data_IF_035691114018
#
_entry.id   IF_035691114018
#
_cell.length_a   1.000
_cell.length_b   1.000
_cell.length_c   1.000
_cell.angle_alpha   90.00
_cell.angle_beta   90.00
_cell.angle_gamma   90.00
#
_symmetry.space_group_name_H-M   'P 1'
#
loop_
_entity.id
_entity.type
_entity.pdbx_description
1 polymer ?
#
# COMPACT_ATOMS: atom_id res chain seq x y z
N UNK A 1 19.48 8.04 3.39
CA UNK A 1 17.77 7.11 3.28
C UNK A 1 19.39 5.95 2.80
N UNK A 2 18.28 4.87 3.48
CA UNK A 2 19.25 3.69 2.90
C UNK A 2 18.52 2.70 2.14
N UNK A 3 19.39 2.36 1.08
CA UNK A 3 18.42 1.22 -0.22
C UNK A 3 18.26 -0.04 0.30
N UNK A 4 17.18 -0.21 0.04
CA UNK A 4 16.95 -2.11 0.20
C UNK A 4 16.28 -2.10 0.83
N UNK A 5 16.13 -1.15 1.75
CA UNK A 5 15.73 -1.77 3.51
C UNK A 5 13.88 -1.76 2.82
N UNK A 6 12.83 -2.65 3.68
CA UNK A 6 11.55 -3.26 3.68
C UNK A 6 11.07 -2.87 4.67
N UNK A 7 9.60 -2.58 4.90
CA UNK A 7 8.96 -2.48 5.59
C UNK A 7 7.28 -3.06 5.25
N UNK A 8 7.08 -3.50 6.14
CA UNK A 8 6.03 -4.76 6.15
C UNK A 8 4.99 -4.14 7.44
N UNK A 9 3.16 -4.31 7.09
CA UNK A 9 2.65 -4.30 7.93
C UNK A 9 1.32 -5.41 7.72
N UNK A 10 0.79 -5.53 8.74
CA UNK A 10 -0.43 -6.62 8.32
C UNK A 10 -1.34 -6.21 9.10
N UNK A 11 -2.68 -6.89 8.88
CA UNK A 11 -4.27 -6.26 9.23
C UNK A 11 -4.47 -7.49 9.85
N UNK A 12 -4.99 -6.88 11.19
CA UNK A 12 -5.71 -8.14 11.89
C UNK A 12 -7.10 -7.79 12.22
N UNK A 13 -7.90 -9.00 11.97
CA UNK A 13 -9.11 -9.30 12.87
C UNK A 13 -9.28 -9.32 14.10
N UNK A 14 -9.47 -8.53 15.24
CA UNK A 14 -9.94 -8.62 16.14
C UNK A 14 -10.91 -8.05 16.80
N UNK A 15 -12.38 -8.30 16.93
CA UNK A 15 -13.58 -7.79 17.28
C UNK A 15 -13.62 -6.12 16.13
N UNK A 16 -12.06 -5.96 15.70
CA UNK A 16 -12.62 -4.19 14.56
C UNK A 16 -11.73 -4.95 13.24
N UNK A 17 -12.22 -4.43 12.10
CA UNK A 17 -12.21 -5.39 10.99
C UNK A 17 -10.41 -4.76 10.42
N UNK A 18 -10.28 -3.32 10.98
CA UNK A 18 -9.77 -1.96 10.75
C UNK A 18 -8.28 -2.25 11.49
N UNK A 19 -8.19 -2.93 12.77
CA UNK A 19 -6.74 -2.51 13.34
C UNK A 19 -5.93 -3.29 12.38
N UNK A 20 -5.04 -1.96 12.59
CA UNK A 20 -3.43 -2.21 11.29
C UNK A 20 -2.91 -2.40 12.07
N UNK A 21 -1.57 -3.39 12.50
CA UNK A 21 -0.59 -3.64 12.85
C UNK A 21 0.85 -2.99 12.13
N UNK A 22 0.92 -2.08 13.08
CA UNK A 22 2.43 -1.58 12.42
C UNK A 22 3.85 -1.81 12.66
N UNK A 23 3.70 -3.11 13.12
CA UNK A 23 5.01 -3.66 13.85
C UNK A 23 6.10 -3.61 12.07
N UNK A 24 7.02 -3.26 12.35
CA UNK A 24 7.71 -2.97 11.40
C UNK A 24 8.66 -4.20 11.28
N UNK A 25 8.41 -5.11 12.18
CA UNK A 25 9.68 -6.39 12.59
C UNK A 25 9.43 -7.57 11.92
N UNK A 26 10.00 -8.02 11.06
CA UNK A 26 9.57 -9.43 10.58
C UNK A 26 9.37 -10.28 11.29
N UNK A 27 8.22 -11.14 11.89
CA UNK A 27 7.96 -12.38 12.30
C UNK A 27 7.66 -11.51 13.47
N UNK A 28 6.89 -10.38 14.19
CA UNK A 28 6.52 -10.52 15.26
C UNK A 28 5.38 -9.71 15.44
N UNK A 29 4.26 -10.48 15.53
CA UNK A 29 2.65 -9.55 15.48
C UNK A 29 2.28 -9.57 17.23
N UNK A 30 2.34 -8.27 17.11
CA UNK A 30 1.98 -8.23 18.76
C UNK A 30 0.39 -7.89 18.71
N UNK A 31 -0.39 -7.58 17.75
CA UNK A 31 -1.62 -7.80 18.07
C UNK A 31 -2.38 -8.76 18.02
N UNK A 32 -3.56 -9.91 18.76
CA UNK A 32 -4.11 -10.41 18.62
C UNK A 32 -5.12 -10.11 17.38
N UNK A 33 -5.33 -11.41 16.95
CA UNK A 33 -6.66 -12.00 16.21
C UNK A 33 -5.78 -12.36 14.65
N UNK A 34 -6.86 -12.93 14.01
CA UNK A 34 -6.16 -13.21 12.90
C UNK A 34 -5.76 -12.71 11.78
N UNK A 35 -4.54 -13.27 10.95
CA UNK A 35 -4.24 -12.10 9.98
C UNK A 35 -5.11 -12.17 8.84
N UNK A 36 -5.84 -10.76 8.58
CA UNK A 36 -6.57 -10.87 7.47
C UNK A 36 -6.39 -9.76 6.06
N UNK A 37 -4.73 -9.06 6.33
CA UNK A 37 -4.32 -8.92 5.13
C UNK A 37 -2.65 -8.23 5.34
N UNK A 38 -1.42 -8.33 4.72
CA UNK A 38 -0.51 -7.86 4.62
C UNK A 38 -0.14 -6.80 3.32
N UNK A 39 0.88 -5.90 3.57
CA UNK A 39 1.09 -4.91 2.94
C UNK A 39 2.88 -4.64 2.95
N UNK A 40 3.39 -4.45 1.97
CA UNK A 40 4.83 -4.26 2.30
C UNK A 40 5.45 -3.02 1.12
N UNK A 41 6.59 -2.73 1.48
CA UNK A 41 7.42 -0.98 0.68
C UNK A 41 8.74 -1.63 0.60
N UNK A 42 9.20 -1.13 -0.31
CA UNK A 42 10.88 -1.44 -0.72
C UNK A 42 11.12 0.25 -0.39
N UNK A 43 12.21 0.53 -0.07
CA UNK A 43 12.69 1.82 -0.50
C UNK A 43 13.97 1.62 -1.44
N UNK A 44 14.40 2.34 -2.06
CA UNK A 44 14.99 3.15 -3.00
C UNK A 44 15.29 4.26 -2.87
N UNK A 45 16.73 4.97 -2.81
CA UNK A 45 17.08 6.57 -3.04
C UNK A 45 16.14 7.44 -2.19
N UNK A 46 15.00 8.02 -2.73
CA UNK A 46 14.15 8.97 -2.17
C UNK A 46 12.66 8.46 -2.64
N UNK A 47 12.38 7.18 -2.84
CA UNK A 47 11.26 6.17 -3.71
C UNK A 47 10.91 5.49 -2.57
N UNK A 48 9.74 4.99 -2.56
CA UNK A 48 8.94 3.93 -1.89
C UNK A 48 8.07 2.91 -3.20
N UNK A 49 8.41 2.05 -3.13
CA UNK A 49 8.17 0.99 -3.76
C UNK A 49 7.09 0.22 -3.11
N UNK A 50 5.82 0.19 -4.28
CA UNK A 50 4.70 -1.20 -2.84
C UNK A 50 4.64 -2.29 -3.43
N UNK A 51 5.21 -3.22 -2.65
CA UNK A 51 5.80 -4.55 -3.13
C UNK A 51 4.57 -5.54 -3.60
N UNK A 52 3.61 -5.28 -2.31
CA UNK A 52 2.58 -6.39 -2.49
C UNK A 52 1.15 -5.49 -1.73
N UNK A 53 -0.07 -5.92 -1.84
CA UNK A 53 -1.26 -5.71 -0.93
C UNK A 53 -1.99 -6.56 -1.10
N UNK A 54 -2.33 -7.60 -0.24
CA UNK A 54 -3.37 -8.70 -0.32
C UNK A 54 -4.17 -8.53 1.17
N UNK A 55 -5.16 -8.63 0.33
CA UNK A 55 -6.01 -8.61 1.99
C UNK A 55 -6.74 -10.16 1.53
N UNK A 56 -7.30 -11.11 2.48
CA UNK A 56 -8.41 -12.20 2.78
C UNK A 56 -9.37 -11.78 2.07
N UNK A 57 -9.90 -12.86 1.63
CA UNK A 57 -11.17 -12.78 0.56
C UNK A 57 -12.04 -12.56 1.74
N UNK A 58 -12.52 -13.19 2.68
CA UNK A 58 -13.37 -12.81 3.56
C UNK A 58 -13.33 -11.43 4.19
N UNK A 59 -12.25 -10.89 4.05
CA UNK A 59 -12.32 -9.43 4.26
C UNK A 59 -12.05 -8.19 3.14
N UNK A 60 -12.30 -8.92 2.13
CA UNK A 60 -12.31 -7.75 1.08
C UNK A 60 -13.56 -7.22 1.10
N UNK A 61 -13.30 -5.62 0.93
CA UNK A 61 -14.39 -4.72 0.67
C UNK A 61 -14.85 -4.20 2.52
N UNK A 62 -13.88 -4.39 3.29
CA UNK A 62 -14.46 -4.12 4.63
C UNK A 62 -13.13 -2.49 4.96
N UNK A 63 -12.47 -1.96 3.83
CA UNK A 63 -11.64 -1.15 4.58
C UNK A 63 -10.18 -1.72 4.92
N UNK A 64 -10.35 -2.98 4.88
CA UNK A 64 -8.61 -3.31 4.80
C UNK A 64 -7.18 -2.98 4.20
N UNK A 65 -7.68 -3.17 2.66
CA UNK A 65 -6.85 -2.63 1.55
C UNK A 65 -6.07 -1.13 1.64
N UNK A 66 -7.28 -0.13 1.95
CA UNK A 66 -7.19 1.24 2.36
C UNK A 66 -6.69 1.21 3.82
N UNK A 67 -6.44 0.68 4.81
CA UNK A 67 -5.83 0.70 5.66
C UNK A 67 -4.56 0.15 5.57
N UNK A 68 -4.37 -0.89 4.68
CA UNK A 68 -3.20 -1.02 5.08
C UNK A 68 -2.11 -0.03 3.90
N UNK A 69 -2.89 0.40 2.90
CA UNK A 69 -2.27 2.20 2.24
C UNK A 69 -1.77 3.17 2.81
N UNK A 70 -3.12 3.62 3.76
CA UNK A 70 -2.69 4.52 4.74
C UNK A 70 -1.48 4.16 5.58
N UNK A 71 -1.04 3.00 6.08
CA UNK A 71 0.20 2.61 7.08
C UNK A 71 1.26 2.83 6.47
N UNK A 72 1.26 2.63 4.92
CA UNK A 72 2.15 2.29 4.31
C UNK A 72 2.70 3.71 3.83
N UNK A 73 1.64 4.46 3.27
CA UNK A 73 1.63 5.98 2.96
C UNK A 73 2.39 6.61 4.49
N UNK A 74 2.12 6.62 5.32
CA UNK A 74 2.40 7.17 6.55
C UNK A 74 3.84 6.85 6.95
N UNK A 75 4.44 5.49 6.39
CA UNK A 75 5.64 5.02 6.40
C UNK A 75 6.47 6.05 5.72
N UNK A 76 6.19 5.76 4.25
CA UNK A 76 7.02 6.20 2.97
C UNK A 76 6.87 7.84 3.60
N UNK A 77 6.18 8.80 4.04
CA UNK A 77 6.48 10.17 4.07
C UNK A 77 7.24 10.35 5.27
N UNK A 78 6.91 9.54 6.34
CA UNK A 78 8.41 9.66 7.39
C UNK A 78 9.42 9.59 6.62
N UNK A 79 9.79 8.51 6.01
CA UNK A 79 11.34 8.46 5.42
C UNK A 79 11.68 9.48 4.55
N UNK A 80 10.54 10.05 4.29
CA UNK A 80 10.82 11.71 3.64
C UNK A 80 11.24 10.76 2.01
N UNK A 81 10.17 10.13 1.61
CA UNK A 81 10.25 9.78 0.42
C UNK A 81 9.63 10.78 -0.60
N UNK A 82 10.31 11.22 -1.74
CA UNK A 82 9.30 12.46 -2.28
C UNK A 82 8.27 11.75 -2.96
N UNK A 83 8.33 10.08 -3.76
CA UNK A 83 7.30 9.47 -4.43
C UNK A 83 7.46 8.07 -3.89
N UNK A 84 5.91 7.62 -4.53
CA UNK A 84 6.11 6.14 -4.42
C UNK A 84 5.30 5.30 -5.38
N UNK A 85 5.52 3.92 -6.33
CA UNK A 85 4.96 3.59 -7.45
C UNK A 85 4.93 1.86 -6.83
N UNK A 86 3.96 1.96 -7.77
CA UNK A 86 3.75 -0.01 -8.13
C UNK A 86 3.79 -0.48 -9.47
N UNK A 87 3.23 -1.66 -9.00
CA UNK A 87 2.61 -2.43 -10.26
C UNK A 87 1.30 -2.98 -10.22
N UNK A 88 0.41 -2.80 -11.18
CA UNK A 88 -0.88 -3.97 -10.82
C UNK A 88 -1.17 -4.28 -11.79
N UNK A 89 -2.03 -5.60 -11.44
CA UNK A 89 -2.93 -6.24 -12.60
C UNK A 89 -3.72 -5.39 -13.52
N UNK A 90 -3.81 -5.45 -14.71
CA UNK A 90 -4.66 -4.90 -16.04
C UNK A 90 -6.10 -5.57 -15.22
N UNK A 91 -5.93 -6.72 -15.11
CA UNK A 91 -7.58 -7.35 -13.95
C UNK A 91 -7.78 -7.42 -13.13
N UNK A 92 -7.07 -6.10 -12.71
CA UNK A 92 -7.42 -6.08 -10.90
C UNK A 92 -8.32 -4.54 -10.46
N UNK A 93 -9.50 -4.23 -11.63
CA UNK A 93 -10.30 -3.00 -11.45
C UNK A 93 -9.95 -2.71 -10.11
N UNK A 94 -10.58 -3.25 -9.17
CA UNK A 94 -10.68 -2.80 -7.41
C UNK A 94 -9.27 -2.43 -6.97
N UNK A 95 -8.51 -3.04 -7.43
CA UNK A 95 -6.74 -2.61 -6.68
C UNK A 95 -6.66 -1.37 -7.63
N UNK A 96 -6.80 -1.20 -8.94
CA UNK A 96 -6.63 -0.11 -9.42
C UNK A 96 -7.24 1.42 -8.96
N UNK A 97 -8.69 0.76 -8.82
CA UNK A 97 -9.16 1.94 -8.06
C UNK A 97 -8.64 2.50 -6.43
N UNK A 98 -7.81 1.35 -5.73
CA UNK A 98 -7.54 1.61 -4.59
C UNK A 98 -6.78 3.06 -4.71
N UNK A 99 -5.80 2.30 -5.28
CA UNK A 99 -4.41 2.92 -5.92
C UNK A 99 -4.45 4.73 -6.37
N UNK A 100 -5.81 4.57 -7.19
CA UNK A 100 -6.19 5.75 -7.52
C UNK A 100 -6.73 6.95 -7.19
N UNK A 101 -7.41 6.06 -5.54
CA UNK A 101 -7.91 6.78 -4.13
C UNK A 101 -6.81 7.36 -3.78
N UNK A 102 -5.63 7.01 -3.98
CA UNK A 102 -4.62 7.38 -2.95
C UNK A 102 -3.47 8.36 -4.04
N UNK A 103 -3.92 8.75 -5.11
CA UNK A 103 -3.29 9.56 -6.01
C UNK A 103 -2.01 8.91 -7.06
N UNK A 104 -2.34 7.50 -6.79
CA UNK A 104 -1.67 6.98 -8.01
C UNK A 104 -1.98 7.34 -8.84
N UNK A 105 -1.02 7.19 -10.34
CA UNK A 105 -1.97 7.28 -11.78
C UNK A 105 -0.84 6.55 -12.82
N UNK A 106 -1.68 5.79 -14.25
CA UNK A 106 -0.83 4.91 -15.03
C UNK A 106 0.68 6.03 -15.23
N UNK A 107 1.81 5.42 -15.74
CA UNK A 107 2.94 5.40 -16.26
C UNK A 107 3.32 5.00 -17.37
N UNK A 108 2.91 3.90 -17.16
CA UNK A 108 3.53 2.63 -18.41
C UNK A 108 3.17 0.96 -18.03
N UNK A 109 3.21 0.66 -18.96
CA UNK A 109 2.51 -0.94 -19.21
C UNK A 109 3.90 -1.65 -18.98
N UNK A 110 4.06 -2.76 -18.44
CA UNK A 110 4.51 -3.85 -18.51
C UNK A 110 4.09 -5.35 -18.81
N UNK A 111 4.57 -5.25 -20.13
CA UNK A 111 4.09 -6.34 -20.82
C UNK A 111 4.13 -8.08 -20.41
N UNK A 112 3.44 -8.50 -20.10
CA UNK A 112 3.28 -9.91 -19.27
C UNK A 112 4.06 -10.42 -18.23
N UNK A 113 3.94 -9.34 -17.41
CA UNK A 113 4.87 -9.28 -16.08
C UNK A 113 4.75 -10.01 -15.40
N UNK A 114 3.37 -10.52 -14.56
CA UNK A 114 2.72 -11.31 -14.27
C UNK A 114 2.91 -12.93 -14.73
N UNK A 115 3.49 -13.58 -14.29
CA UNK A 115 3.83 -14.62 -14.70
C UNK A 115 4.33 -14.84 -16.31
N UNK A 116 4.30 -14.05 -17.02
CA UNK A 116 4.41 -14.12 -17.97
C UNK A 116 3.05 -14.06 -18.83
N UNK A 117 1.88 -13.80 -18.11
CA UNK A 117 1.02 -14.19 -18.40
C UNK A 117 0.06 -12.78 -18.97
N UNK A 118 -0.24 -12.22 -18.02
CA UNK A 118 -0.44 -10.60 -18.05
C UNK A 118 0.43 -9.49 -18.10
N UNK A 119 -0.52 -8.41 -18.39
CA UNK A 119 0.40 -7.12 -18.34
C UNK A 119 0.45 -6.65 -17.15
N UNK A 120 0.79 -5.61 -16.82
CA UNK A 120 0.64 -4.82 -15.29
C UNK A 120 0.90 -3.27 -15.27
N UNK A 121 0.39 -2.39 -15.07
CA UNK A 121 0.39 -1.01 -15.01
C UNK A 121 0.97 -0.33 -14.31
N UNK A 122 2.11 0.22 -14.52
CA UNK A 122 2.96 0.98 -13.61
C UNK A 122 2.10 2.30 -13.21
N UNK A 123 1.64 1.95 -12.08
CA UNK A 123 1.45 3.54 -11.23
C UNK A 123 2.34 3.91 -10.32
N UNK A 124 2.19 6.06 -10.46
CA UNK A 124 2.95 6.44 -10.14
C UNK A 124 2.47 8.03 -9.43
N UNK A 125 3.13 8.08 -8.09
CA UNK A 125 2.47 9.17 -6.91
C UNK A 125 3.26 10.25 -6.52
N UNK A 126 3.61 11.24 -6.85
CA UNK A 126 4.74 11.91 -6.67
C UNK A 126 4.17 13.48 -6.10
N UNK A 127 5.33 13.87 -5.25
CA UNK A 127 5.02 15.19 -4.52
C UNK A 127 4.32 14.76 -2.77
N UNK A 128 4.47 13.36 -2.60
CA UNK A 128 4.02 13.03 -1.20
C UNK A 128 4.54 13.59 -0.22
N UNK A 129 5.15 14.61 0.40
CA UNK A 129 5.41 15.09 1.17
C UNK A 129 4.60 16.72 1.47
N UNK A 130 3.96 16.90 0.49
CA UNK A 130 3.63 18.20 0.47
C UNK A 130 1.91 18.30 0.88
N UNK A 131 1.80 19.21 1.23
CA UNK A 131 0.19 19.66 1.94
C UNK A 131 -0.85 18.98 1.10
N UNK A 132 -1.07 18.92 -0.28
CA UNK A 132 -1.67 18.43 -0.56
C UNK A 132 -2.03 17.42 -0.48
N UNK A 133 -1.05 16.37 -0.53
CA UNK A 133 -0.91 14.77 -0.14
C UNK A 133 -1.46 15.05 1.00
N UNK A 134 -1.08 15.77 1.91
CA UNK A 134 -1.63 15.32 3.45
C UNK A 134 -2.44 15.48 3.42
N UNK A 135 -3.47 16.34 3.11
CA UNK A 135 -5.17 16.41 2.95
C UNK A 135 -5.45 15.13 2.44
N UNK A 136 -5.28 15.35 1.14
CA UNK A 136 -5.73 13.66 0.43
C UNK A 136 -5.60 12.71 1.43
N UNK A 137 -4.65 12.18 2.45
CA UNK A 137 -4.78 11.38 3.01
C UNK A 137 -5.85 11.20 4.50
N UNK A 138 -5.94 12.54 4.81
CA UNK A 138 -6.70 13.18 6.22
C UNK A 138 -8.02 12.59 5.49
N UNK A 139 -8.62 12.93 4.34
CA UNK A 139 -9.89 12.82 3.52
C UNK A 139 -10.20 11.29 3.20
N UNK A 140 -9.34 10.66 3.25
CA UNK A 140 -9.29 8.90 2.89
C UNK A 140 -9.55 8.47 4.36
N UNK A 141 -8.95 8.98 6.27
CA UNK A 141 -8.68 8.81 6.74
C UNK A 141 -10.16 8.80 7.50
N UNK A 142 -10.74 10.11 7.03
CA UNK A 142 -12.33 10.50 7.32
C UNK A 142 -13.54 10.00 7.26
N UNK A 143 -12.96 9.54 5.47
CA UNK A 143 -14.12 8.78 5.15
C UNK A 143 -14.35 7.03 4.80
N UNK A 144 -13.33 6.64 5.90
CA UNK A 144 -12.85 4.93 5.21
C UNK A 144 -13.58 4.58 7.15
#
# INVERSE_FOLDING_TARGET
>A
MKRGSRYYVTARRAGDARDVDRAAVIGRARSRGRIVGHAGLWFTADEAHVTNVAVHPEARRTGVGTALMLALASEAIRRECAAWTLEVRVSSPGAQELYRAFGFVPAGVRKKYYENVEDAIVMWCHDIQGAEYAARLEEIRTNS
#
